data_IF_015013746598
#
_entry.id   IF_015013746598
#
_cell.length_a   1.000
_cell.length_b   1.000
_cell.length_c   1.000
_cell.angle_alpha   90.00
_cell.angle_beta   90.00
_cell.angle_gamma   90.00
#
_symmetry.space_group_name_H-M   'P 1'
#
loop_
_entity.id
_entity.type
_entity.pdbx_description
1 polymer ?
#
# COMPACT_ATOMS: atom_id res chain seq x y z
N UNK A 1 -1.77 4.64 15.97
CA UNK A 1 -1.81 3.56 14.77
C UNK A 1 -0.13 3.18 14.34
N UNK A 2 0.45 4.14 13.21
CA UNK A 2 1.69 3.79 13.35
C UNK A 2 2.91 4.18 14.56
N UNK A 3 2.98 5.29 15.24
CA UNK A 3 3.22 5.57 16.41
C UNK A 3 3.21 4.87 17.16
N UNK A 4 2.32 3.55 17.41
CA UNK A 4 2.05 2.83 18.27
C UNK A 4 2.91 1.53 18.13
N UNK A 5 2.86 1.10 16.90
CA UNK A 5 4.01 0.14 15.81
C UNK A 5 4.88 0.79 15.93
N UNK A 6 5.80 1.71 15.75
CA UNK A 6 7.09 2.23 15.85
C UNK A 6 7.71 2.18 17.28
N UNK A 7 6.87 2.76 18.73
CA UNK A 7 6.82 2.83 19.54
C UNK A 7 7.29 1.11 20.14
N UNK A 8 6.67 -0.20 19.85
CA UNK A 8 6.59 -1.29 19.66
C UNK A 8 7.94 -2.40 19.48
N UNK A 9 7.82 -1.92 18.31
CA UNK A 9 8.76 -2.63 17.12
C UNK A 9 10.11 -1.67 17.06
N UNK A 10 11.23 -1.92 17.34
CA UNK A 10 12.39 -0.96 17.15
C UNK A 10 12.75 -0.95 15.25
N UNK A 11 12.52 -2.05 14.79
CA UNK A 11 12.53 -1.84 13.42
C UNK A 11 11.32 -2.20 12.27
N UNK A 12 10.33 -1.51 13.41
CA UNK A 12 9.17 -1.48 12.13
C UNK A 12 9.25 -0.60 11.10
N UNK A 13 9.17 -1.66 9.86
CA UNK A 13 9.15 -0.79 8.44
C UNK A 13 8.21 -0.42 7.62
N UNK A 14 7.08 0.05 8.21
CA UNK A 14 5.98 1.26 7.43
C UNK A 14 6.10 2.31 8.10
N UNK A 15 6.67 3.24 7.04
CA UNK A 15 6.67 4.86 6.70
C UNK A 15 5.73 5.53 5.87
N UNK A 16 4.94 6.68 7.00
CA UNK A 16 3.96 7.41 6.84
C UNK A 16 5.13 8.24 5.66
N UNK A 17 3.88 8.22 4.54
CA UNK A 17 4.06 9.33 3.30
C UNK A 17 3.66 10.47 3.22
N UNK A 18 4.39 11.53 3.67
CA UNK A 18 3.93 12.43 3.66
C UNK A 18 3.93 13.74 3.27
N UNK A 19 5.03 13.53 2.21
CA UNK A 19 5.98 14.30 1.28
C UNK A 19 4.74 14.35 -0.25
N UNK A 20 4.06 15.35 -1.25
CA UNK A 20 3.15 15.27 -1.93
C UNK A 20 3.56 14.54 -3.52
N UNK A 21 5.01 15.09 -3.46
CA UNK A 21 5.59 14.41 -4.37
C UNK A 21 5.65 13.02 -4.86
N UNK A 22 6.12 12.72 -3.92
CA UNK A 22 6.15 11.20 -3.25
C UNK A 22 4.98 10.39 -3.11
N UNK A 23 4.05 11.37 -3.17
CA UNK A 23 2.35 10.88 -2.97
C UNK A 23 1.56 10.29 -4.06
N UNK A 24 2.33 11.80 -5.47
CA UNK A 24 1.85 11.58 -6.27
C UNK A 24 2.19 10.42 -7.63
N UNK A 25 3.59 9.70 -6.83
CA UNK A 25 4.41 8.77 -7.52
C UNK A 25 4.07 7.97 -7.41
N UNK A 26 4.19 7.46 -6.40
CA UNK A 26 3.39 5.87 -5.87
C UNK A 26 2.13 5.72 -6.04
N UNK A 27 1.19 7.03 -6.42
CA UNK A 27 -0.55 6.96 -6.81
C UNK A 27 -0.51 6.72 -8.63
N UNK A 28 0.53 7.25 -9.06
CA UNK A 28 0.79 7.32 -10.42
C UNK A 28 1.01 5.93 -11.03
N UNK A 29 1.86 5.18 -10.07
CA UNK A 29 2.82 3.98 -10.52
C UNK A 29 1.16 2.83 -9.96
N UNK A 30 0.84 2.81 -9.24
CA UNK A 30 -0.50 2.27 -8.64
C UNK A 30 -1.48 2.39 -9.47
N UNK A 31 -1.53 3.87 -10.53
CA UNK A 31 -2.70 3.75 -11.81
C UNK A 31 -2.29 3.08 -12.69
N UNK A 32 -0.72 3.04 -13.23
CA UNK A 32 -0.30 2.41 -14.36
C UNK A 32 -0.21 0.78 -14.09
N UNK A 33 0.22 0.70 -13.33
CA UNK A 33 0.28 -0.93 -12.78
C UNK A 33 -1.30 -1.60 -13.16
N UNK A 34 -2.04 -0.90 -12.06
CA UNK A 34 -3.36 -1.66 -12.28
C UNK A 34 -4.32 -1.32 -13.54
N UNK A 35 -4.34 -3.03 -14.55
CA UNK A 35 -4.75 -2.78 -15.65
C UNK A 35 -6.78 -3.47 -15.58
N UNK A 36 -6.75 -2.61 -17.10
CA UNK A 36 -8.67 -3.02 -17.03
C UNK A 36 -8.83 -4.41 -16.39
N UNK A 37 -8.37 -5.32 -16.63
CA UNK A 37 -8.57 -6.67 -16.13
C UNK A 37 -9.00 -7.09 -13.92
N UNK A 38 -8.26 -5.65 -13.50
CA UNK A 38 -8.04 -5.81 -12.42
C UNK A 38 -9.15 -5.62 -11.39
N UNK A 39 -9.68 -6.35 -10.49
CA UNK A 39 -10.70 -5.51 -9.85
C UNK A 39 -10.64 -4.18 -9.19
N UNK A 40 -9.68 -3.19 -8.74
CA UNK A 40 -9.24 -2.05 -8.71
C UNK A 40 -9.15 -1.53 -9.59
N UNK A 41 -9.60 -1.52 -10.93
CA UNK A 41 -9.72 -0.77 -11.88
C UNK A 41 -10.49 0.39 -12.09
N UNK A 42 -12.10 0.25 -11.57
CA UNK A 42 -12.49 1.16 -11.72
C UNK A 42 -12.59 2.31 -10.35
N UNK A 43 -11.52 1.99 -9.10
CA UNK A 43 -11.12 3.00 -8.30
C UNK A 43 -9.81 3.07 -8.19
N UNK A 44 -8.65 3.32 -9.49
CA UNK A 44 -7.28 2.89 -9.53
C UNK A 44 -6.94 4.98 -9.65
N UNK A 45 -7.80 5.69 -10.00
CA UNK A 45 -7.88 6.82 -9.71
C UNK A 45 -7.87 7.52 -8.43
N UNK A 46 -8.29 7.10 -7.92
CA UNK A 46 -8.97 7.48 -6.37
C UNK A 46 -8.41 7.07 -5.30
N UNK A 47 -7.47 6.03 -5.08
CA UNK A 47 -6.58 5.41 -4.35
C UNK A 47 -5.74 6.50 -3.68
N UNK A 48 -5.67 6.70 -2.82
CA UNK A 48 -4.83 7.68 -1.95
C UNK A 48 -3.73 6.87 -0.94
N UNK A 49 -2.19 7.13 -1.41
CA UNK A 49 -1.55 6.49 -0.38
C UNK A 49 -1.18 7.14 1.02
N UNK A 50 -1.00 6.31 1.98
CA UNK A 50 -1.13 6.63 3.06
C UNK A 50 0.92 5.88 3.64
N UNK A 51 1.78 5.10 3.11
CA UNK A 51 2.30 4.78 3.96
C UNK A 51 2.80 3.66 3.02
N UNK A 52 4.27 3.69 3.40
CA UNK A 52 5.27 2.55 2.08
C UNK A 52 5.75 1.57 3.46
N UNK A 53 6.27 -0.08 2.97
CA UNK A 53 6.87 -0.77 3.28
C UNK A 53 8.86 -0.25 2.91
N UNK A 54 9.56 0.01 3.75
CA UNK A 54 10.82 -0.21 3.87
C UNK A 54 11.84 -1.45 3.35
N UNK A 55 10.86 -2.66 3.95
CA UNK A 55 11.75 -4.26 3.17
C UNK A 55 11.03 -4.50 2.06
N UNK A 56 10.09 -3.98 1.55
CA UNK A 56 9.21 -4.60 -0.17
C UNK A 56 8.86 -3.40 -0.63
N UNK A 57 8.09 -3.50 -2.21
CA UNK A 57 8.04 -2.52 -2.92
C UNK A 57 6.38 -2.37 -2.20
N UNK A 58 6.17 -2.81 -1.15
CA UNK A 58 4.64 -2.80 -0.54
C UNK A 58 4.09 -1.49 -0.05
N UNK A 59 2.98 -1.06 -0.51
CA UNK A 59 2.67 0.47 -0.92
C UNK A 59 0.76 -0.01 0.12
N UNK A 60 0.47 0.91 1.42
CA UNK A 60 -0.52 1.23 1.93
C UNK A 60 -1.16 2.41 1.12
N UNK A 61 -2.52 1.69 0.38
CA UNK A 61 -3.95 3.16 0.03
C UNK A 61 -5.07 2.88 1.00
N UNK A 62 -5.44 4.30 0.37
CA UNK A 62 -6.58 4.29 1.19
C UNK A 62 -7.98 4.60 0.03
N UNK A 63 -9.29 4.32 0.05
CA UNK A 63 -10.57 4.57 -1.14
C UNK A 63 -11.57 3.83 -0.02
N UNK A 64 -12.15 4.75 -0.20
CA UNK A 64 -13.79 4.91 0.66
C UNK A 64 -13.57 4.64 2.56
N UNK A 65 -13.83 2.91 3.25
CA UNK A 65 -13.95 2.96 4.37
C UNK A 65 -12.58 1.79 4.08
N UNK A 66 -11.81 1.44 3.10
CA UNK A 66 -10.93 0.55 2.81
C UNK A 66 -9.52 0.76 2.98
N UNK A 67 -8.80 0.09 2.93
CA UNK A 67 -7.25 -0.38 3.05
C UNK A 67 -6.64 -0.84 1.51
N UNK A 68 -5.78 -0.94 0.62
CA UNK A 68 -5.25 -1.63 -0.23
C UNK A 68 -3.80 -1.98 0.22
N UNK A 69 -3.30 -2.70 0.35
CA UNK A 69 -1.42 -2.60 0.35
C UNK A 69 -1.42 -3.78 -0.92
N UNK A 70 -0.94 -2.79 -1.54
CA UNK A 70 -0.39 -3.28 -3.15
C UNK A 70 1.13 -3.20 -3.56
N UNK A 71 1.24 -4.50 -3.86
CA UNK A 71 3.12 -5.04 -4.20
C UNK A 71 3.21 -3.77 -5.52
N UNK A 72 3.76 -2.76 -5.25
CA UNK A 72 4.20 -2.00 -6.74
C UNK A 72 5.50 -3.11 -7.64
N UNK A 73 5.11 -3.34 -8.87
CA UNK A 73 6.15 -3.86 -9.64
C UNK A 73 7.10 -3.03 -10.09
N UNK A 74 7.00 -2.18 -10.43
CA UNK A 74 8.00 -1.08 -10.96
C UNK A 74 7.94 -1.20 -12.66
N UNK A 75 6.83 -2.04 -12.82
CA UNK A 75 7.19 -2.47 -14.15
C UNK A 75 6.31 -1.69 -14.99
N UNK A 76 6.80 -1.84 -16.20
CA UNK A 76 5.64 -0.94 -17.15
C UNK A 76 4.70 -1.25 -17.81
N UNK A 77 3.26 -0.65 -18.08
CA UNK A 77 2.39 -0.61 -17.86
C UNK A 77 1.49 -2.77 -18.74
N UNK A 78 1.15 -3.06 -17.82
CA UNK A 78 0.77 -4.66 -18.39
C UNK A 78 1.36 -5.34 -18.68
N UNK A 79 2.47 -5.33 -18.06
CA UNK A 79 3.85 -6.22 -17.51
C UNK A 79 3.17 -7.25 -16.09
N UNK A 80 1.92 -7.74 -15.81
CA UNK A 80 1.44 -8.14 -14.57
C UNK A 80 0.72 -7.12 -13.59
N UNK A 81 -0.17 -8.06 -13.33
CA UNK A 81 -1.37 -6.80 -12.20
C UNK A 81 -0.72 -6.89 -10.93
N UNK A 82 -0.40 -5.88 -10.43
CA UNK A 82 0.24 -5.97 -8.90
C UNK A 82 -0.94 -7.04 -8.33
N UNK A 83 0.46 -7.97 -6.84
CA UNK A 83 -0.32 -8.34 -6.11
C UNK A 83 -0.86 -7.52 -5.05
N UNK A 84 -2.44 -7.28 -4.38
CA UNK A 84 -2.78 -7.00 -3.33
C UNK A 84 -3.62 -7.50 -2.43
N UNK A 85 -3.61 -6.60 -1.25
CA UNK A 85 -4.47 -7.38 0.10
C UNK A 85 -5.50 -6.00 0.46
N UNK A 86 -6.84 -6.37 0.22
CA UNK A 86 -8.04 -5.26 0.76
C UNK A 86 -8.27 -5.95 2.20
N UNK A 87 -8.29 -4.83 3.03
CA UNK A 87 -8.40 -4.51 4.41
C UNK A 87 -9.24 -3.71 4.87
N UNK A 88 -9.89 -4.09 5.59
CA UNK A 88 -11.05 -3.59 6.83
C UNK A 88 -10.52 -2.46 7.91
N UNK A 89 -10.91 -1.46 8.48
CA UNK A 89 -10.23 -0.78 9.43
C UNK A 89 -9.42 -1.22 10.67
N UNK A 90 -10.29 -2.25 10.91
CA UNK A 90 -10.28 -3.31 12.15
C UNK A 90 -9.27 -4.18 12.03
N UNK A 91 -9.25 -4.33 10.61
CA UNK A 91 -8.18 -5.84 10.30
C UNK A 91 -6.61 -5.31 9.89
N UNK A 92 -6.31 -3.58 9.91
CA UNK A 92 -5.46 -3.27 9.44
C UNK A 92 -3.99 -3.62 10.73
N UNK A 93 -4.43 -2.83 12.01
CA UNK A 93 -3.59 -3.63 13.32
C UNK A 93 -2.64 -4.99 13.25
N UNK A 94 -4.01 -6.49 12.77
CA UNK A 94 -3.57 -7.24 12.89
C UNK A 94 -2.75 -7.91 11.67
N UNK A 95 -2.57 -7.12 10.50
CA UNK A 95 -2.29 -7.04 9.25
C UNK A 95 -0.65 -6.40 9.48
N UNK A 96 -0.56 -5.29 10.16
CA UNK A 96 0.76 -5.10 10.35
C UNK A 96 1.39 -5.94 11.37
N UNK A 97 0.68 -6.28 12.42
CA UNK A 97 1.57 -7.93 13.48
C UNK A 97 1.59 -8.86 12.56
N UNK A 98 1.13 -9.18 11.64
CA UNK A 98 1.30 -10.31 11.05
C UNK A 98 2.72 -10.51 9.56
N UNK A 99 2.74 -8.78 9.06
CA UNK A 99 3.38 -8.16 8.66
C UNK A 99 4.96 -8.40 9.10
N UNK A 100 5.03 -7.61 9.90
CA UNK A 100 6.33 -7.63 10.83
C UNK A 100 7.02 -9.17 11.24
N UNK A 101 5.94 -10.11 11.84
CA UNK A 101 6.66 -11.55 11.99
C UNK A 101 6.69 -12.37 10.97
N UNK A 102 6.53 -11.68 9.34
CA UNK A 102 6.38 -12.93 8.09
C UNK A 102 7.08 -12.53 6.69
N UNK A 103 7.42 -10.79 7.32
CA UNK A 103 8.25 -10.06 6.30
C UNK A 103 9.28 -9.57 6.80
#
# INVERSE_FOLDING_TARGET
MFEEFEAKYDDFCWCEITGEQAKTTFEEQAKREIGSSSPLYEIKDKLKVIAKSERQDDVLFFYGDKYFVIHLTWAKEGNGEPRYKELLPDELPGYFEWYYANV
#
